data_IF_735539516075
#
_entry.id   IF_735539516075
#
_cell.length_a   1.000
_cell.length_b   1.000
_cell.length_c   1.000
_cell.angle_alpha   90.00
_cell.angle_beta   90.00
_cell.angle_gamma   90.00
#
_symmetry.space_group_name_H-M   'P 1'
#
loop_
_entity.id
_entity.type
_entity.pdbx_description
1 polymer ?
#
# COMPACT_ATOMS: atom_id res chain seq x y z
N UNK A 1 -18.13 5.90 23.82
CA UNK A 1 -16.68 4.75 23.67
C UNK A 1 -15.62 5.50 22.80
N UNK A 2 -14.17 5.69 23.24
CA UNK A 2 -13.32 6.16 22.39
C UNK A 2 -12.34 5.04 21.83
N UNK A 3 -12.33 5.53 20.15
CA UNK A 3 -11.87 4.77 19.20
C UNK A 3 -10.27 5.08 19.67
N UNK A 4 -9.68 3.67 19.19
CA UNK A 4 -8.01 3.93 19.22
C UNK A 4 -7.78 4.45 17.87
N UNK A 5 -6.00 5.24 17.87
CA UNK A 5 -5.96 5.55 16.48
C UNK A 5 -5.85 4.65 15.55
N UNK A 6 -5.49 3.46 15.83
CA UNK A 6 -5.92 2.52 14.66
C UNK A 6 -6.96 2.16 14.19
N UNK A 7 -8.34 2.33 14.77
CA UNK A 7 -9.40 2.03 14.48
C UNK A 7 -10.36 3.12 13.88
N UNK A 8 -9.53 4.37 14.23
CA UNK A 8 -9.83 5.67 13.11
C UNK A 8 -9.30 5.58 12.10
N UNK A 9 -8.08 5.09 12.03
CA UNK A 9 -7.69 4.60 10.49
C UNK A 9 -8.54 3.62 9.53
N UNK A 10 -8.85 2.61 10.03
CA UNK A 10 -9.26 1.89 10.06
C UNK A 10 -11.07 2.33 9.32
N UNK A 11 -11.52 2.77 10.09
CA UNK A 11 -12.90 3.44 9.50
C UNK A 11 -12.38 3.96 8.83
N UNK A 12 -11.83 5.13 8.67
CA UNK A 12 -11.56 6.23 7.36
C UNK A 12 -11.13 5.27 6.03
N UNK A 13 -10.32 4.82 6.29
CA UNK A 13 -9.94 3.65 5.25
C UNK A 13 -11.65 3.08 4.57
N UNK A 14 -12.55 2.38 5.44
CA UNK A 14 -13.41 1.40 4.88
C UNK A 14 -14.23 2.43 4.50
N UNK A 15 -14.79 3.37 5.25
CA UNK A 15 -15.29 4.38 4.85
C UNK A 15 -15.43 5.04 2.80
N UNK A 16 -13.83 5.36 2.79
CA UNK A 16 -13.26 5.82 1.67
C UNK A 16 -13.34 4.53 0.98
N UNK A 17 -12.91 3.43 1.13
CA UNK A 17 -13.38 2.02 0.52
C UNK A 17 -14.24 1.48 -0.01
N UNK A 18 -15.75 1.96 0.72
CA UNK A 18 -17.29 2.03 0.66
C UNK A 18 -17.78 2.44 -0.50
N UNK A 19 -17.26 4.14 -0.22
CA UNK A 19 -17.27 5.17 -1.28
C UNK A 19 -16.78 4.62 -2.66
N UNK A 20 -15.69 4.59 -2.35
CA UNK A 20 -14.97 4.05 -4.04
C UNK A 20 -15.66 3.06 -4.58
N UNK A 21 -15.29 1.70 -3.98
CA UNK A 21 -16.71 0.65 -4.40
C UNK A 21 -17.90 0.86 -4.82
N UNK A 22 -19.07 1.90 -4.35
CA UNK A 22 -20.24 2.41 -4.82
C UNK A 22 -20.07 3.07 -6.01
N UNK A 23 -19.16 4.32 -6.18
CA UNK A 23 -18.71 5.11 -6.81
C UNK A 23 -18.29 4.19 -8.12
N UNK A 24 -17.33 3.13 -8.26
CA UNK A 24 -16.95 2.42 -9.44
C UNK A 24 -18.06 1.80 -10.13
N UNK A 25 -19.43 1.17 -8.97
CA UNK A 25 -20.10 0.74 -9.91
C UNK A 25 -21.33 1.51 -10.59
N UNK A 26 -21.48 2.64 -9.85
CA UNK A 26 -22.50 3.46 -10.42
C UNK A 26 -22.53 4.65 -12.03
N UNK A 27 -21.10 4.70 -11.18
CA UNK A 27 -20.19 5.92 -12.54
C UNK A 27 -18.97 6.04 -12.00
N UNK A 28 -18.09 4.87 -12.90
CA UNK A 28 -16.32 4.49 -13.63
C UNK A 28 -16.22 5.77 -13.81
N UNK A 29 -16.55 6.28 -14.81
CA UNK A 29 -15.99 7.49 -15.61
C UNK A 29 -15.85 8.79 -14.52
N UNK A 30 -16.71 9.09 -13.32
CA UNK A 30 -16.20 10.28 -12.36
C UNK A 30 -15.17 9.70 -11.75
N UNK A 31 -15.29 8.11 -11.21
CA UNK A 31 -13.92 8.00 -10.44
C UNK A 31 -12.76 7.78 -11.20
N UNK A 32 -12.32 7.71 -12.50
CA UNK A 32 -11.77 7.56 -13.49
C UNK A 32 -11.01 9.10 -13.51
N UNK A 33 -11.68 9.96 -13.75
CA UNK A 33 -11.71 11.19 -13.69
C UNK A 33 -10.91 11.93 -12.33
N UNK A 34 -11.68 11.55 -11.47
CA UNK A 34 -10.58 11.73 -10.35
C UNK A 34 -9.91 11.04 -10.00
N UNK A 35 -9.63 10.27 -10.09
CA UNK A 35 -7.85 9.84 -10.24
C UNK A 35 -7.02 10.25 -11.00
N UNK A 36 -7.61 10.58 -12.35
CA UNK A 36 -6.37 10.83 -12.99
C UNK A 36 -6.08 12.64 -12.55
N UNK A 37 -7.02 13.28 -12.17
CA UNK A 37 -6.90 14.54 -11.57
C UNK A 37 -5.55 14.24 -9.99
N UNK A 38 -5.73 13.66 -9.85
CA UNK A 38 -5.01 12.94 -8.70
C UNK A 38 -3.49 12.73 -9.08
N UNK A 39 -3.38 11.71 -9.92
CA UNK A 39 -2.16 11.33 -10.73
C UNK A 39 -1.72 12.50 -11.31
N UNK A 40 -2.30 13.42 -12.02
CA UNK A 40 -1.64 14.76 -12.24
C UNK A 40 -0.52 15.22 -11.86
N UNK A 41 -0.36 15.35 -10.39
CA UNK A 41 0.68 15.90 -9.78
C UNK A 41 1.44 14.50 -8.95
N UNK A 42 2.34 13.72 -9.70
CA UNK A 42 2.93 12.92 -9.03
C UNK A 42 3.67 12.86 -7.97
N UNK A 43 5.01 14.02 -8.36
CA UNK A 43 5.49 14.21 -7.09
C UNK A 43 4.67 14.52 -5.58
N UNK A 44 3.82 15.23 -5.82
CA UNK A 44 2.92 15.54 -4.82
C UNK A 44 2.26 14.94 -3.90
N UNK A 45 1.32 13.83 -5.02
CA UNK A 45 1.05 12.35 -4.50
C UNK A 45 1.89 11.92 -3.63
N UNK A 46 3.44 11.26 -4.32
CA UNK A 46 4.16 10.27 -3.98
C UNK A 46 4.38 10.74 -2.65
N UNK A 47 5.04 12.47 -2.38
CA UNK A 47 4.82 13.10 -0.83
C UNK A 47 4.26 12.51 -0.11
N UNK A 48 2.87 13.00 -0.32
CA UNK A 48 1.49 12.85 0.63
C UNK A 48 1.34 11.15 0.79
N UNK A 49 1.86 10.43 -0.36
CA UNK A 49 1.69 8.76 0.54
C UNK A 49 2.63 8.15 1.21
N UNK A 50 3.77 8.99 0.85
CA UNK A 50 5.09 8.23 1.95
C UNK A 50 5.09 9.15 3.09
N UNK A 51 4.56 10.00 3.36
CA UNK A 51 3.93 10.60 4.96
C UNK A 51 2.49 9.53 5.63
N UNK A 52 1.99 9.49 4.76
CA UNK A 52 0.51 8.82 5.40
C UNK A 52 0.90 7.26 5.67
N UNK A 53 1.86 6.55 4.87
CA UNK A 53 2.14 5.27 5.27
C UNK A 53 3.22 5.14 5.84
N UNK A 54 4.07 6.32 5.94
CA UNK A 54 5.19 6.43 7.63
C UNK A 54 4.08 6.98 8.80
N UNK A 55 3.09 7.18 8.88
CA UNK A 55 1.80 7.68 9.98
C UNK A 55 1.32 6.52 10.35
N UNK A 56 0.56 5.91 9.10
CA UNK A 56 -0.09 4.66 9.45
C UNK A 56 0.88 3.70 10.02
N UNK A 57 1.80 3.05 9.47
CA UNK A 57 2.82 2.64 9.46
C UNK A 57 3.28 2.00 11.21
N UNK A 58 3.47 3.79 12.25
CA UNK A 58 3.46 4.09 13.25
C UNK A 58 2.70 3.71 14.13
N UNK A 59 1.60 3.48 13.25
CA UNK A 59 0.46 3.01 14.95
C UNK A 59 0.32 1.49 14.13
N UNK A 60 0.37 1.41 12.99
CA UNK A 60 0.56 -0.31 12.74
C UNK A 60 1.34 -1.10 13.73
N UNK A 61 2.56 -0.56 14.01
CA UNK A 61 3.76 -1.34 14.88
C UNK A 61 3.48 -1.42 16.10
N UNK A 62 2.53 -0.28 16.94
CA UNK A 62 2.53 -0.41 18.15
C UNK A 62 1.01 -1.21 18.68
N UNK A 63 0.54 -2.24 17.72
CA UNK A 63 -0.39 -3.02 18.10
C UNK A 63 -0.36 -4.06 17.32
N UNK A 64 0.72 -4.36 15.95
CA UNK A 64 0.59 -5.71 15.26
C UNK A 64 2.87 -5.82 14.90
N UNK A 65 2.81 -6.63 15.39
CA UNK A 65 4.02 -7.32 14.71
C UNK A 65 4.33 -7.19 13.78
N UNK A 66 5.82 -6.88 13.58
CA UNK A 66 6.00 -6.81 11.67
C UNK A 66 5.83 -7.66 10.96
N UNK A 67 5.71 -8.89 11.46
CA UNK A 67 5.35 -10.33 11.22
C UNK A 67 4.03 -10.73 10.73
N UNK A 68 3.22 -9.77 11.57
CA UNK A 68 1.75 -10.09 11.47
C UNK A 68 1.59 -9.09 10.24
N UNK A 69 2.53 -7.70 10.15
CA UNK A 69 1.48 -6.54 9.14
C UNK A 69 2.23 -7.60 7.83
N UNK A 70 3.31 -8.18 8.09
CA UNK A 70 3.96 -9.15 6.45
C UNK A 70 3.13 -10.00 6.03
N UNK A 71 2.50 -11.12 6.91
CA UNK A 71 1.61 -11.85 6.94
C UNK A 71 -0.45 -11.38 5.89
N UNK A 72 -0.70 -10.10 6.53
CA UNK A 72 -1.86 -9.44 5.67
C UNK A 72 -0.81 -8.65 4.87
N UNK A 73 -0.05 -8.58 4.54
CA UNK A 73 0.72 -7.84 3.07
C UNK A 73 0.70 -8.95 2.14
N UNK A 74 1.30 -10.39 2.60
CA UNK A 74 1.23 -11.49 1.58
C UNK A 74 -0.36 -11.46 0.90
N UNK A 75 -1.09 -11.95 1.89
CA UNK A 75 -2.74 -11.76 1.65
C UNK A 75 -3.10 -10.90 0.37
N UNK A 76 -2.96 -9.61 0.92
CA UNK A 76 -3.34 -8.46 -0.35
C UNK A 76 -2.89 -8.57 -1.07
N UNK A 77 -0.90 -8.82 -1.46
CA UNK A 77 -0.96 -9.51 -2.49
C UNK A 77 -1.20 -10.42 -3.42
N UNK A 78 -2.15 -11.54 -3.11
CA UNK A 78 -2.24 -12.68 -3.71
C UNK A 78 -4.03 -12.15 -3.75
N UNK A 79 -4.68 -11.43 -3.53
CA UNK A 79 -5.50 -10.75 -3.71
C UNK A 79 -5.38 -9.62 -5.29
N UNK A 80 -4.25 -8.96 -5.45
CA UNK A 80 -3.68 -8.64 -6.26
C UNK A 80 -3.64 -8.73 -7.36
N UNK A 81 -2.92 -9.69 -7.38
CA UNK A 81 -2.76 -11.01 -8.41
C UNK A 81 -3.59 -11.54 -9.38
N UNK A 82 -4.31 -12.30 -8.39
CA UNK A 82 -5.77 -12.37 -8.79
C UNK A 82 -6.65 -11.56 -9.89
N UNK A 83 -6.83 -10.43 -8.79
CA UNK A 83 -7.12 -9.38 -9.76
C UNK A 83 -6.70 -9.05 -11.00
N UNK A 84 -5.75 -9.12 -11.08
CA UNK A 84 -4.81 -8.58 -12.29
C UNK A 84 -4.04 -9.20 -12.98
N UNK A 85 -4.32 -10.67 -12.39
CA UNK A 85 -3.61 -11.55 -13.36
C UNK A 85 -3.12 -11.65 -15.22
N UNK A 86 -4.62 -11.13 -15.37
CA UNK A 86 -5.18 -10.93 -16.68
C UNK A 86 -4.19 -10.06 -17.76
N UNK A 87 -4.00 -9.26 -17.11
CA UNK A 87 -3.82 -7.46 -17.23
C UNK A 87 -2.41 -7.39 -17.07
N UNK A 88 -1.55 -7.69 -16.31
CA UNK A 88 -0.45 -7.58 -15.68
C UNK A 88 0.54 -7.95 -17.28
N UNK A 89 0.52 -9.04 -17.90
CA UNK A 89 1.39 -9.13 -19.28
C UNK A 89 1.08 -8.06 -20.22
N UNK A 90 0.01 -7.17 -20.42
CA UNK A 90 -0.55 -6.11 -21.30
C UNK A 90 0.72 -4.50 -20.51
N UNK A 91 0.42 -4.98 -19.60
CA UNK A 91 1.06 -3.30 -18.52
C UNK A 91 2.22 -3.53 -19.02
N UNK A 92 3.44 -4.95 -18.67
CA UNK A 92 4.77 -5.12 -18.70
C UNK A 92 5.29 -4.44 -19.90
N UNK A 93 4.60 -4.93 -21.01
CA UNK A 93 5.34 -4.05 -22.69
C UNK A 93 4.63 -2.89 -22.74
N UNK A 94 4.36 -2.21 -21.91
CA UNK A 94 4.52 -0.56 -21.93
C UNK A 94 5.41 -0.05 -21.35
N UNK A 95 6.07 -1.17 -20.19
CA UNK A 95 7.20 -0.32 -19.62
C UNK A 95 8.01 -0.17 -19.63
N UNK A 96 9.09 0.91 -19.86
CA UNK A 96 10.46 0.34 -20.11
C UNK A 96 11.26 0.34 -18.84
N UNK A 97 11.47 -0.97 -18.31
CA UNK A 97 12.11 -1.21 -17.20
C UNK A 97 13.37 -0.73 -16.88
N UNK A 98 14.56 -0.68 -17.71
CA UNK A 98 15.73 -0.01 -18.03
C UNK A 98 16.10 0.76 -17.01
N UNK A 99 15.42 1.79 -16.81
CA UNK A 99 15.45 3.24 -16.26
C UNK A 99 14.71 3.53 -14.91
N UNK A 100 14.09 2.30 -14.73
CA UNK A 100 13.04 2.63 -13.23
C UNK A 100 13.74 2.50 -11.98
N UNK A 101 14.89 1.64 -11.74
CA UNK A 101 15.26 1.33 -10.76
C UNK A 101 15.74 2.59 -9.89
N UNK A 102 16.15 3.77 -10.83
CA UNK A 102 16.29 5.14 -10.30
C UNK A 102 15.41 6.16 -9.74
N UNK A 103 14.06 5.32 -10.48
CA UNK A 103 12.62 6.29 -10.06
C UNK A 103 12.01 5.74 -8.92
N UNK A 104 12.41 4.33 -8.54
CA UNK A 104 12.37 3.54 -7.28
C UNK A 104 12.96 3.36 -6.37
N UNK A 105 14.39 3.83 -6.42
CA UNK A 105 15.24 3.57 -5.64
C UNK A 105 14.88 3.60 -3.91
N UNK A 106 14.55 4.76 -3.71
CA UNK A 106 13.86 5.10 -2.12
C UNK A 106 12.97 4.11 -1.90
N UNK A 107 12.05 3.84 -2.76
CA UNK A 107 11.08 2.76 -2.20
C UNK A 107 11.64 1.24 -1.76
N UNK A 108 12.39 1.20 -2.57
CA UNK A 108 13.47 0.18 -2.62
C UNK A 108 14.26 -0.30 -1.42
N UNK A 109 15.06 0.92 -0.61
CA UNK A 109 15.83 1.28 0.67
C UNK A 109 14.23 1.02 1.30
N UNK A 110 13.27 1.22 1.65
CA UNK A 110 12.53 1.05 2.57
C UNK A 110 11.89 -0.14 3.01
N UNK A 111 11.73 -0.93 1.81
CA UNK A 111 11.67 -2.18 1.04
C UNK A 111 12.73 -3.27 1.72
N UNK A 112 13.66 -3.02 1.48
CA UNK A 112 14.91 -3.55 1.93
C UNK A 112 14.90 -3.11 3.62
N UNK A 113 14.99 -2.18 4.39
CA UNK A 113 14.90 -2.02 5.94
C UNK A 113 13.86 -2.26 5.88
N UNK A 114 12.48 -2.66 5.88
CA UNK A 114 11.38 -3.89 6.61
C UNK A 114 11.17 -5.07 6.27
N UNK A 115 12.21 -5.44 5.48
CA UNK A 115 12.36 -7.16 5.50
C UNK A 115 13.16 -7.38 5.46
N UNK A 116 14.44 -6.78 6.12
CA UNK A 116 15.39 -6.71 7.37
C UNK A 116 14.23 -7.05 8.52
N UNK A 117 14.18 -5.97 8.57
CA UNK A 117 13.42 -6.21 10.27
C UNK A 117 12.45 -7.09 10.48
N UNK A 118 11.30 -7.68 9.50
CA UNK A 118 10.53 -8.57 9.50
C UNK A 118 11.58 -9.82 10.13
N UNK A 119 12.74 -10.20 9.10
CA UNK A 119 13.37 -11.39 9.27
C UNK A 119 14.82 -11.70 10.26
N UNK A 120 14.83 -10.27 10.78
CA UNK A 120 15.00 -10.24 12.54
C UNK A 120 14.08 -10.65 13.79
N UNK A 121 12.75 -10.18 12.98
CA UNK A 121 12.13 -10.75 14.12
C UNK A 121 11.50 -11.83 14.06
N UNK A 122 11.52 -12.37 12.99
CA UNK A 122 11.01 -13.67 12.70
C UNK A 122 12.20 -15.03 13.32
N UNK A 123 12.93 -14.70 13.06
CA UNK A 123 14.39 -15.42 14.13
C UNK A 123 15.29 -15.30 14.79
N UNK A 124 15.06 -13.72 14.99
CA UNK A 124 16.02 -13.79 16.41
C UNK A 124 15.31 -13.23 18.14
N UNK A 125 14.07 -12.91 17.36
CA UNK A 125 13.27 -12.52 18.96
C UNK A 125 12.19 -13.44 18.91
N UNK A 126 12.10 -14.48 18.05
CA UNK A 126 11.52 -15.73 18.64
C UNK A 126 11.99 -17.23 18.92
N UNK A 127 13.74 -16.88 19.81
CA UNK A 127 14.22 -17.41 20.25
C UNK A 127 14.56 -17.67 21.78
N UNK A 128 14.02 -16.50 21.93
CA UNK A 128 13.96 -16.32 23.40
C UNK A 128 12.22 -15.69 23.95
#
# INVERSE_FOLDING_TARGET
MTYTPIEIIAMIFLALGVIKMIYLVINPNAWMDLAKKMYAKPKALQSMSLILAAIVFYYLIQVFSIVEIFAVMTFMALLIVFGMANHVGKMLKIFKIKSMWKDFWLYLIIWIVLMVWAIKELFFNSLF
#
